data_IF_381434215068
#
_entry.id   IF_381434215068
#
_cell.length_a   1.000
_cell.length_b   1.000
_cell.length_c   1.000
_cell.angle_alpha   90.00
_cell.angle_beta   90.00
_cell.angle_gamma   90.00
#
_symmetry.space_group_name_H-M   'P 1'
#
loop_
_entity.id
_entity.type
_entity.pdbx_description
1 polymer ?
#
# COMPACT_ATOMS: atom_id res chain seq x y z
N UNK A 1 -33.84 62.06 36.72
CA UNK A 1 -34.05 61.68 34.54
C UNK A 1 -32.66 61.13 34.26
N UNK A 2 -32.84 59.81 34.86
CA UNK A 2 -32.60 59.03 33.62
C UNK A 2 -31.60 59.25 32.34
N UNK A 3 -30.67 58.72 32.09
CA UNK A 3 -30.15 57.41 32.32
C UNK A 3 -29.36 56.03 31.09
N UNK A 4 -28.80 55.90 31.26
CA UNK A 4 -28.27 54.32 30.05
C UNK A 4 -27.75 55.58 28.88
N UNK A 5 -26.50 54.50 28.57
CA UNK A 5 -25.87 53.70 28.00
C UNK A 5 -24.25 53.52 27.92
N UNK A 6 -24.03 52.65 28.92
CA UNK A 6 -22.80 51.64 28.93
C UNK A 6 -22.54 51.08 27.54
N UNK A 7 -21.53 50.83 27.14
CA UNK A 7 -20.72 49.80 26.54
C UNK A 7 -21.28 49.64 24.92
N UNK A 8 -20.27 49.81 24.40
CA UNK A 8 -19.92 48.95 22.92
C UNK A 8 -18.73 49.51 22.14
N UNK A 9 -17.62 49.13 22.30
CA UNK A 9 -16.42 48.86 22.27
C UNK A 9 -15.09 47.95 22.26
N UNK A 10 -15.53 47.45 23.65
CA UNK A 10 -14.67 46.60 23.76
C UNK A 10 -14.90 45.36 23.46
N UNK A 11 -15.17 44.54 21.82
CA UNK A 11 -15.49 43.31 21.73
C UNK A 11 -14.42 43.27 20.24
N UNK A 12 -13.14 44.04 20.13
CA UNK A 12 -12.23 43.75 19.08
C UNK A 12 -11.08 43.08 19.59
N UNK A 13 -10.86 42.88 20.94
CA UNK A 13 -9.72 41.72 21.21
C UNK A 13 -10.02 39.95 21.61
N UNK A 14 -11.40 39.95 21.21
CA UNK A 14 -11.54 38.09 21.28
C UNK A 14 -11.19 37.50 20.75
N UNK A 15 -9.91 37.76 19.13
CA UNK A 15 -9.93 37.47 18.08
C UNK A 15 -8.79 36.87 18.48
N UNK A 16 -8.31 36.19 18.97
CA UNK A 16 -7.06 35.38 18.74
C UNK A 16 -6.58 34.51 20.00
N UNK A 17 -7.50 33.60 19.58
CA UNK A 17 -6.86 31.83 20.71
C UNK A 17 -7.79 30.75 19.92
N UNK A 18 -7.97 30.75 19.00
CA UNK A 18 -9.09 29.50 18.37
C UNK A 18 -7.59 28.52 17.93
N UNK A 19 -7.12 28.75 17.49
CA UNK A 19 -5.28 28.10 17.15
C UNK A 19 -4.25 28.22 18.14
N UNK A 20 -4.67 28.85 19.78
CA UNK A 20 -3.83 27.96 20.63
C UNK A 20 -4.37 26.20 20.49
N UNK A 21 -4.02 25.42 19.62
CA UNK A 21 -4.08 23.83 20.08
C UNK A 21 -3.10 23.76 21.15
N UNK A 22 -3.55 23.26 22.25
CA UNK A 22 -2.57 22.96 23.42
C UNK A 22 -1.51 21.57 22.60
N UNK A 23 -0.42 21.89 22.46
CA UNK A 23 0.40 21.23 21.95
C UNK A 23 0.72 19.78 23.05
N UNK A 24 0.77 18.82 22.93
CA UNK A 24 0.02 18.03 24.31
C UNK A 24 1.56 17.09 24.08
N UNK A 25 2.52 18.49 24.80
CA UNK A 25 3.93 17.72 25.10
C UNK A 25 3.91 17.59 26.40
N UNK A 26 4.76 16.25 27.05
CA UNK A 26 4.84 16.22 28.63
C UNK A 26 6.59 16.43 28.82
N UNK A 27 6.50 17.54 29.33
CA UNK A 27 7.65 17.44 30.23
C UNK A 27 7.85 16.66 32.17
N UNK A 28 9.07 16.03 31.88
CA UNK A 28 8.93 15.47 33.55
C UNK A 28 10.09 16.20 33.81
N UNK A 29 9.75 17.14 34.74
CA UNK A 29 10.21 18.10 35.78
C UNK A 29 10.67 17.36 37.20
N UNK A 30 12.41 17.97 38.12
CA UNK A 30 12.42 17.54 38.93
C UNK A 30 12.14 19.63 39.79
N UNK A 31 12.11 19.54 40.95
CA UNK A 31 12.06 20.51 41.16
C UNK A 31 13.72 20.67 42.19
N UNK A 32 14.53 21.76 41.47
CA UNK A 32 15.72 21.67 42.08
C UNK A 32 15.95 22.14 43.84
N UNK A 33 15.21 22.40 44.17
CA UNK A 33 15.06 22.94 45.88
C UNK A 33 14.02 21.84 46.23
N UNK A 34 13.90 20.77 47.48
CA UNK A 34 13.66 20.12 48.00
C UNK A 34 12.39 20.79 49.17
N UNK A 35 11.05 20.33 48.73
CA UNK A 35 10.02 20.87 49.58
C UNK A 35 10.28 20.47 51.35
N UNK A 36 10.06 21.29 51.91
CA UNK A 36 9.95 20.60 53.43
C UNK A 36 9.10 19.49 53.48
N UNK A 37 9.58 18.55 54.23
CA UNK A 37 8.76 17.79 55.31
C UNK A 37 7.86 18.02 55.85
N UNK A 38 6.66 16.81 55.74
CA UNK A 38 5.23 17.24 56.86
C UNK A 38 5.09 15.97 57.27
N UNK A 39 4.08 16.20 58.37
CA UNK A 39 3.77 14.18 59.17
C UNK A 39 3.04 13.56 58.04
N UNK A 40 3.22 12.71 58.37
CA UNK A 40 2.43 11.29 57.88
C UNK A 40 0.76 11.84 57.94
N UNK A 41 0.10 12.06 56.64
CA UNK A 41 -1.59 12.35 57.16
C UNK A 41 -1.74 13.66 57.32
N UNK A 42 -0.82 14.23 57.55
CA UNK A 42 -0.59 15.92 57.97
C UNK A 42 -0.71 17.17 56.97
N UNK A 43 -1.13 17.96 56.97
CA UNK A 43 -1.62 19.00 56.05
C UNK A 43 -0.31 19.22 55.80
N UNK A 44 -0.07 19.39 53.94
CA UNK A 44 1.37 19.47 53.58
C UNK A 44 1.60 21.10 53.87
N UNK A 45 3.03 21.08 54.04
CA UNK A 45 3.56 22.31 54.29
C UNK A 45 3.66 23.77 53.21
N UNK A 46 3.35 24.92 53.15
CA UNK A 46 3.71 25.67 51.85
C UNK A 46 4.37 25.71 51.46
N UNK A 47 4.09 25.72 50.00
CA UNK A 47 5.71 25.68 49.54
C UNK A 47 5.90 27.26 48.64
N UNK A 48 7.37 27.47 48.74
CA UNK A 48 8.36 28.92 48.88
C UNK A 48 7.85 29.00 47.21
N UNK A 49 8.32 30.48 46.79
CA UNK A 49 9.28 30.68 45.41
C UNK A 49 9.78 29.86 45.01
N UNK A 50 11.33 29.98 46.01
CA UNK A 50 12.54 28.61 45.26
C UNK A 50 11.92 27.03 44.89
N UNK A 51 10.83 26.28 45.69
CA UNK A 51 10.67 25.85 45.42
C UNK A 51 9.53 25.12 43.69
N UNK A 52 9.56 26.21 42.81
CA UNK A 52 8.89 26.46 41.79
C UNK A 52 9.78 26.65 40.69
N UNK A 53 11.07 26.71 40.95
CA UNK A 53 12.11 26.49 40.15
C UNK A 53 12.22 25.17 39.53
N UNK A 54 12.25 24.44 38.12
CA UNK A 54 12.42 23.14 37.93
C UNK A 54 14.14 22.96 37.05
N UNK A 55 14.55 21.22 37.24
CA UNK A 55 15.49 21.15 36.24
C UNK A 55 14.24 19.96 35.46
N UNK A 56 14.84 19.67 33.88
CA UNK A 56 14.31 19.35 33.21
C UNK A 56 14.49 17.96 33.58
N UNK A 57 14.30 16.66 33.37
CA UNK A 57 14.30 15.31 33.51
C UNK A 57 14.33 14.55 32.04
N UNK A 58 13.22 14.80 31.85
CA UNK A 58 12.95 13.94 30.18
C UNK A 58 12.10 14.71 29.72
N UNK A 59 12.41 14.67 28.44
CA UNK A 59 11.60 15.32 27.74
C UNK A 59 10.73 13.89 26.71
N UNK A 60 9.46 13.89 26.73
CA UNK A 60 8.51 12.23 26.29
C UNK A 60 8.41 12.96 24.91
N UNK A 61 8.08 13.86 24.31
CA UNK A 61 8.33 13.96 23.26
C UNK A 61 9.17 13.66 22.16
N UNK A 62 10.55 13.01 22.71
CA UNK A 62 11.81 12.75 21.89
C UNK A 62 11.59 11.41 22.38
N UNK A 63 10.85 10.57 23.17
CA UNK A 63 11.28 9.53 23.33
C UNK A 63 10.49 8.62 22.36
N UNK A 64 10.34 7.51 21.76
CA UNK A 64 9.95 6.72 20.86
C UNK A 64 8.90 6.19 21.48
N UNK A 65 7.89 6.51 21.05
CA UNK A 65 6.70 5.70 21.47
C UNK A 65 6.49 4.53 20.53
N UNK A 66 5.82 3.14 21.80
CA UNK A 66 5.67 1.81 21.79
C UNK A 66 4.52 1.57 20.45
N UNK A 67 4.91 0.87 20.11
CA UNK A 67 4.01 0.42 18.89
C UNK A 67 2.26 -0.41 19.36
N UNK A 68 1.56 -0.08 18.44
CA UNK A 68 0.29 -0.39 18.74
C UNK A 68 -0.17 -1.60 17.87
N UNK A 69 -0.97 -2.30 18.93
CA UNK A 69 -1.43 -3.73 18.52
C UNK A 69 -2.98 -3.22 17.71
N UNK A 70 -3.18 -3.72 16.24
CA UNK A 70 -4.37 -3.68 15.77
C UNK A 70 -4.92 -4.47 15.38
N UNK A 71 -6.31 -5.12 14.84
CA UNK A 71 -7.10 -6.35 14.86
C UNK A 71 -7.42 -5.56 12.67
N UNK A 72 -7.46 -6.34 12.16
CA UNK A 72 -7.55 -5.39 10.55
C UNK A 72 -8.92 -6.22 10.67
N UNK A 73 -10.45 -5.13 10.09
CA UNK A 73 -11.91 -5.35 10.12
C UNK A 73 -12.35 -5.98 8.67
N UNK A 74 -11.24 -5.51 7.58
CA UNK A 74 -11.28 -5.98 5.73
C UNK A 74 -9.69 -5.96 5.58
N UNK A 75 -10.39 -6.52 4.54
CA UNK A 75 -8.67 -6.78 3.61
C UNK A 75 -8.53 -5.32 3.42
N UNK A 76 -7.01 -5.15 3.52
CA UNK A 76 -6.44 -3.77 3.03
C UNK A 76 -4.75 -4.48 2.16
N UNK A 77 -5.07 -3.82 1.30
CA UNK A 77 -3.97 -4.45 -0.24
C UNK A 77 -2.36 -3.69 0.60
N UNK A 78 -1.64 -4.72 -0.05
CA UNK A 78 -0.45 -4.90 0.60
C UNK A 78 -0.48 -4.60 2.40
N UNK A 79 -1.05 -4.93 3.23
CA UNK A 79 -1.09 -5.14 4.80
C UNK A 79 -1.68 -6.23 4.89
N UNK A 80 -2.52 -6.74 4.82
CA UNK A 80 -3.49 -7.92 5.44
C UNK A 80 -4.69 -8.50 5.00
N UNK A 81 -5.26 -9.95 6.00
CA UNK A 81 -6.36 -9.91 5.43
C UNK A 81 -7.20 -9.46 6.69
N UNK A 82 -8.75 -9.80 6.52
CA UNK A 82 -9.84 -9.12 7.82
C UNK A 82 -9.25 -10.12 8.98
N UNK A 83 -9.46 -10.07 10.08
CA UNK A 83 -8.76 -10.60 11.64
C UNK A 83 -7.42 -10.71 11.64
N UNK A 84 -6.55 -10.19 11.00
CA UNK A 84 -4.95 -10.63 11.06
C UNK A 84 -4.60 -9.28 12.00
N UNK A 85 -3.99 -9.53 12.99
CA UNK A 85 -3.22 -8.96 14.26
C UNK A 85 -1.84 -8.09 13.86
N UNK A 86 -2.03 -6.80 13.82
CA UNK A 86 -0.95 -6.06 13.25
C UNK A 86 -0.02 -4.84 14.32
N UNK A 87 1.16 -5.40 14.64
CA UNK A 87 1.70 -4.49 15.58
C UNK A 87 2.55 -3.07 14.64
N UNK A 88 1.95 -2.37 14.91
CA UNK A 88 2.35 -0.50 14.08
C UNK A 88 2.40 0.58 14.83
N UNK A 89 3.25 1.52 14.09
CA UNK A 89 4.02 2.73 15.00
C UNK A 89 2.33 3.40 15.13
N UNK A 90 2.17 4.34 16.10
CA UNK A 90 0.77 5.28 16.40
C UNK A 90 0.29 6.11 14.90
N UNK A 91 1.39 6.62 14.92
CA UNK A 91 0.99 7.59 13.78
C UNK A 91 0.50 6.96 12.63
N UNK A 92 0.90 5.76 12.39
CA UNK A 92 0.45 5.00 11.35
C UNK A 92 -0.82 4.03 11.15
N UNK A 93 -0.69 4.02 12.68
CA UNK A 93 -2.40 2.97 13.43
C UNK A 93 -3.26 4.45 13.19
N UNK A 94 -3.11 5.08 14.02
CA UNK A 94 -3.88 5.91 14.21
C UNK A 94 -4.67 6.96 12.29
N UNK A 95 -3.67 7.42 11.61
CA UNK A 95 -4.10 7.75 10.50
C UNK A 95 -4.41 7.02 9.30
N UNK A 96 -4.23 5.76 9.17
CA UNK A 96 -4.46 4.86 7.86
C UNK A 96 -5.72 3.65 8.65
N UNK A 97 -5.34 3.50 9.65
CA UNK A 97 -6.54 2.23 10.39
C UNK A 97 -7.41 2.59 11.07
N UNK A 98 -6.89 3.09 12.63
CA UNK A 98 -8.27 3.64 13.00
C UNK A 98 -8.84 4.15 12.81
N UNK A 99 -8.33 5.50 12.39
CA UNK A 99 -9.43 6.42 11.84
C UNK A 99 -10.14 6.64 10.91
N UNK A 100 -9.81 5.96 9.51
CA UNK A 100 -10.76 5.10 8.58
C UNK A 100 -11.75 3.97 8.95
N UNK A 101 -11.40 3.41 10.33
CA UNK A 101 -12.51 2.54 10.61
C UNK A 101 -12.54 1.01 10.03
N UNK A 102 -10.77 1.31 9.29
CA UNK A 102 -10.30 -0.29 9.10
C UNK A 102 -9.75 -1.26 9.49
N UNK A 103 -9.75 -0.89 10.88
CA UNK A 103 -8.85 -1.69 12.17
C UNK A 103 -9.72 -1.37 13.47
N UNK A 104 -9.04 -2.16 14.19
CA UNK A 104 -10.06 -2.16 15.86
C UNK A 104 -8.28 -2.04 16.69
N UNK A 105 -8.74 -1.67 17.44
CA UNK A 105 -8.07 -2.14 18.78
C UNK A 105 -7.92 -3.44 19.31
N UNK A 106 -6.45 -3.84 19.54
CA UNK A 106 -6.00 -5.61 19.75
C UNK A 106 -6.60 -5.81 21.35
N UNK A 107 -7.82 -5.19 21.88
CA UNK A 107 -8.09 -5.66 23.59
C UNK A 107 -8.34 -6.44 23.38
N UNK A 108 -8.18 -7.19 24.71
CA UNK A 108 -8.58 -8.63 25.32
C UNK A 108 -10.13 -8.85 25.05
N UNK A 109 -11.08 -8.02 24.97
CA UNK A 109 -12.52 -8.44 24.69
C UNK A 109 -12.09 -8.51 23.50
N UNK A 110 -11.63 -7.06 22.71
CA UNK A 110 -11.48 -7.23 21.00
C UNK A 110 -10.99 -8.64 20.32
N UNK A 111 -10.39 -9.30 21.00
CA UNK A 111 -9.67 -10.69 20.74
C UNK A 111 -10.68 -11.74 20.60
N UNK A 112 -11.09 -11.76 22.03
CA UNK A 112 -12.09 -12.52 22.24
C UNK A 112 -13.21 -12.56 21.45
N UNK A 113 -14.12 -11.55 21.08
CA UNK A 113 -15.31 -11.66 20.20
C UNK A 113 -14.75 -11.69 18.69
N UNK A 114 -13.82 -11.87 18.31
CA UNK A 114 -13.07 -11.84 17.04
C UNK A 114 -12.69 -13.15 16.95
N UNK A 115 -12.67 -14.23 18.16
CA UNK A 115 -12.27 -15.44 17.96
C UNK A 115 -11.08 -15.69 17.78
N UNK A 116 -9.97 -14.90 17.12
CA UNK A 116 -9.06 -15.05 16.33
C UNK A 116 -8.03 -15.81 17.61
N UNK A 117 -8.29 -16.90 17.16
CA UNK A 117 -7.32 -17.89 17.34
C UNK A 117 -6.03 -18.21 16.25
N UNK A 118 -4.78 -17.89 16.41
CA UNK A 118 -3.71 -17.61 15.73
C UNK A 118 -3.92 -19.14 14.91
N UNK A 119 -4.26 -20.08 15.30
CA UNK A 119 -3.98 -21.58 15.19
C UNK A 119 -5.11 -22.00 14.94
N UNK A 120 -6.55 -21.32 14.06
CA UNK A 120 -7.25 -21.69 13.04
C UNK A 120 -6.83 -21.19 11.48
N UNK A 121 -7.41 -22.17 10.79
CA UNK A 121 -7.04 -21.74 9.27
C UNK A 121 -8.11 -20.34 9.05
N UNK A 122 -7.15 -19.15 8.40
CA UNK A 122 -7.97 -18.25 8.48
C UNK A 122 -8.95 -18.61 7.45
N UNK A 123 -10.51 -18.04 7.50
CA UNK A 123 -11.31 -18.52 7.18
C UNK A 123 -10.88 -17.89 5.35
N UNK A 124 -11.36 -18.10 4.28
CA UNK A 124 -11.21 -18.31 3.00
C UNK A 124 -11.55 -16.53 2.44
N UNK A 125 -10.38 -15.88 2.76
CA UNK A 125 -10.15 -14.54 2.26
C UNK A 125 -10.66 -14.41 1.13
N UNK A 126 -11.22 -13.52 0.31
CA UNK A 126 -11.17 -13.63 -1.27
C UNK A 126 -10.18 -13.02 -2.01
N UNK A 127 -9.38 -12.51 -1.30
CA UNK A 127 -7.83 -12.87 -1.95
C UNK A 127 -7.25 -14.29 -1.12
N UNK A 128 -6.07 -14.70 -1.92
CA UNK A 128 -4.90 -15.29 -1.54
C UNK A 128 -4.16 -15.03 -0.77
N UNK A 129 -3.89 -13.66 -1.46
CA UNK A 129 -2.61 -13.32 -0.21
C UNK A 129 -2.69 -11.44 -0.22
N UNK A 130 -2.52 -11.09 0.60
CA UNK A 130 -2.04 -9.37 0.66
C UNK A 130 -2.16 -8.46 -0.18
N UNK A 131 -0.90 -9.21 -1.15
CA UNK A 131 -0.32 -8.15 -2.09
C UNK A 131 -0.79 -8.46 -3.65
N UNK A 132 -2.05 -9.17 -3.55
CA UNK A 132 -2.48 -9.74 -5.04
C UNK A 132 -2.98 -8.75 -5.62
N UNK A 133 -3.84 -7.68 -5.01
CA UNK A 133 -4.28 -6.54 -5.67
C UNK A 133 -3.00 -6.27 -6.74
N UNK A 134 -2.27 -5.48 -5.72
CA UNK A 134 -1.04 -4.69 -6.28
C UNK A 134 -0.20 -5.56 -7.64
N UNK A 135 -0.05 -7.42 -7.14
CA UNK A 135 0.37 -7.72 -8.29
C UNK A 135 -0.43 -7.73 -9.79
N UNK A 136 -1.87 -7.99 -9.36
CA UNK A 136 -2.87 -7.94 -10.64
C UNK A 136 -2.62 -6.43 -11.26
N UNK A 137 -2.72 -5.44 -10.27
CA UNK A 137 -2.20 -4.02 -10.82
C UNK A 137 -1.28 -3.87 -11.85
N UNK A 138 0.11 -4.75 -11.39
CA UNK A 138 1.21 -4.55 -12.04
C UNK A 138 1.20 -5.59 -13.79
N UNK A 139 0.68 -6.31 -13.07
CA UNK A 139 0.48 -7.58 -14.50
C UNK A 139 -0.62 -6.77 -15.51
N UNK A 140 -1.37 -5.99 -15.22
CA UNK A 140 -2.60 -5.96 -16.04
C UNK A 140 -1.97 -4.73 -17.41
N UNK A 141 -0.97 -3.72 -16.44
CA UNK A 141 -0.33 -2.81 -16.73
C UNK A 141 0.93 -3.12 -17.86
N UNK A 142 1.45 -4.23 -18.14
CA UNK A 142 2.30 -4.68 -18.49
C UNK A 142 2.16 -5.06 -19.50
N UNK A 143 3.01 -4.79 -21.22
CA UNK A 143 3.12 -5.02 -22.21
C UNK A 143 4.18 -5.91 -22.48
N UNK A 144 4.06 -7.12 -22.17
CA UNK A 144 4.97 -8.22 -22.52
C UNK A 144 5.94 -8.19 -23.97
N UNK A 145 6.75 -8.14 -23.81
CA UNK A 145 7.22 -8.70 -25.46
C UNK A 145 8.19 -9.77 -25.73
N UNK A 146 7.82 -10.30 -26.02
CA UNK A 146 8.10 -11.58 -26.69
C UNK A 146 8.71 -11.74 -27.56
N UNK A 147 10.23 -11.88 -27.19
CA UNK A 147 11.52 -11.74 -28.26
C UNK A 147 11.21 -13.34 -28.96
N UNK A 148 11.24 -13.49 -30.32
CA UNK A 148 11.30 -14.43 -31.12
C UNK A 148 12.10 -14.10 -32.61
N UNK A 149 12.99 -15.39 -32.40
CA UNK A 149 14.23 -15.23 -33.83
C UNK A 149 13.18 -14.67 -35.54
N UNK A 150 13.74 -13.78 -35.99
CA UNK A 150 13.55 -13.71 -37.64
C UNK A 150 14.06 -14.85 -38.30
N UNK A 151 14.68 -15.24 -38.73
CA UNK A 151 15.19 -16.04 -39.53
C UNK A 151 15.04 -17.57 -39.45
N UNK A 152 14.88 -17.90 -37.33
CA UNK A 152 14.50 -19.54 -37.07
C UNK A 152 13.31 -19.89 -36.97
N UNK A 153 12.56 -20.99 -37.68
CA UNK A 153 11.39 -21.11 -36.91
C UNK A 153 10.84 -21.39 -35.85
N UNK A 154 9.44 -21.08 -35.59
CA UNK A 154 9.51 -20.96 -33.74
C UNK A 154 7.82 -21.39 -33.21
N UNK A 155 7.43 -22.02 -32.39
CA UNK A 155 6.57 -22.29 -31.93
C UNK A 155 6.20 -21.76 -30.48
N UNK A 156 5.47 -20.79 -30.71
CA UNK A 156 5.23 -20.34 -29.01
C UNK A 156 4.44 -21.23 -28.37
N UNK A 157 5.85 -21.81 -27.35
CA UNK A 157 5.40 -22.33 -26.03
C UNK A 157 5.33 -21.40 -24.21
N UNK A 158 4.79 -22.21 -23.37
CA UNK A 158 5.18 -20.99 -22.52
C UNK A 158 5.89 -21.06 -21.66
N UNK A 159 7.03 -21.59 -21.91
CA UNK A 159 8.56 -21.23 -21.54
C UNK A 159 9.12 -20.19 -21.94
N UNK A 160 9.01 -19.72 -23.22
CA UNK A 160 9.26 -18.41 -23.98
C UNK A 160 8.54 -17.23 -23.49
N UNK A 161 7.31 -17.32 -22.70
CA UNK A 161 6.52 -16.40 -21.77
C UNK A 161 7.15 -16.38 -20.60
N UNK A 162 7.58 -16.74 -20.24
CA UNK A 162 8.25 -17.35 -18.55
C UNK A 162 9.72 -16.68 -18.59
N UNK A 163 10.43 -16.67 -20.02
CA UNK A 163 11.80 -16.05 -20.24
C UNK A 163 11.61 -14.83 -20.69
N UNK A 164 10.23 -14.02 -21.40
CA UNK A 164 10.16 -12.74 -21.42
C UNK A 164 9.57 -12.18 -20.22
N UNK A 165 8.79 -13.12 -19.21
CA UNK A 165 8.19 -12.35 -17.54
C UNK A 165 10.27 -12.04 -17.28
N UNK A 166 10.43 -13.11 -17.36
CA UNK A 166 11.95 -12.82 -16.69
C UNK A 166 12.76 -11.99 -16.94
N UNK A 167 12.63 -11.19 -18.46
CA UNK A 167 13.25 -10.18 -18.92
C UNK A 167 12.40 -9.18 -18.61
N UNK A 168 11.14 -8.85 -17.95
CA UNK A 168 10.42 -8.12 -18.17
C UNK A 168 10.34 -8.14 -16.27
N UNK A 169 11.42 -8.75 -15.45
CA UNK A 169 11.90 -8.73 -14.41
C UNK A 169 10.64 -9.28 -13.06
N UNK A 170 9.94 -9.98 -14.04
CA UNK A 170 8.74 -10.80 -13.26
C UNK A 170 9.66 -12.35 -13.34
N UNK A 171 9.37 -13.03 -11.95
CA UNK A 171 9.54 -14.85 -11.87
C UNK A 171 8.14 -15.40 -12.30
N UNK A 172 7.97 -15.96 -12.89
CA UNK A 172 6.43 -16.79 -13.42
C UNK A 172 6.87 -17.88 -13.58
N UNK A 173 6.12 -19.02 -12.84
CA UNK A 173 6.33 -20.48 -13.40
C UNK A 173 5.16 -20.93 -14.85
N UNK A 174 5.95 -22.19 -15.17
CA UNK A 174 5.06 -22.65 -16.37
C UNK A 174 3.93 -23.35 -16.31
N UNK A 175 3.31 -23.60 -15.09
CA UNK A 175 1.82 -23.84 -14.36
C UNK A 175 1.12 -23.15 -14.20
N UNK A 176 1.70 -21.44 -14.34
CA UNK A 176 0.76 -20.57 -13.85
C UNK A 176 0.29 -19.87 -15.07
N UNK A 177 0.93 -20.43 -16.64
CA UNK A 177 0.37 -19.90 -17.62
C UNK A 177 -0.28 -20.43 -18.35
N UNK A 178 -1.43 -19.88 -18.50
CA UNK A 178 -2.37 -20.32 -19.59
C UNK A 178 -2.60 -19.60 -20.89
N UNK A 179 -1.88 -20.30 -22.02
CA UNK A 179 -1.62 -20.31 -23.42
C UNK A 179 -3.24 -19.68 -23.85
N UNK A 180 -3.02 -18.90 -25.10
CA UNK A 180 -4.42 -18.66 -25.95
C UNK A 180 -4.53 -19.99 -26.50
N UNK A 181 -5.78 -20.44 -27.11
CA UNK A 181 -5.81 -21.43 -27.65
C UNK A 181 -5.21 -21.86 -29.11
N UNK A 182 -5.06 -20.45 -29.39
CA UNK A 182 -4.53 -20.42 -31.10
C UNK A 182 -2.86 -21.01 -31.07
N UNK A 183 -2.23 -22.26 -31.83
CA UNK A 183 -1.57 -21.93 -32.02
C UNK A 183 -0.28 -21.07 -32.96
N UNK A 184 0.60 -20.20 -32.60
CA UNK A 184 1.14 -19.07 -33.39
C UNK A 184 2.43 -19.60 -33.48
N UNK A 185 2.62 -19.40 -34.95
CA UNK A 185 3.97 -19.94 -35.32
C UNK A 185 4.80 -18.56 -36.21
N UNK A 186 5.86 -18.63 -36.12
CA UNK A 186 7.07 -17.84 -36.95
C UNK A 186 7.44 -18.56 -37.93
N UNK A 187 8.22 -18.13 -39.19
CA UNK A 187 9.08 -16.43 -38.77
C UNK A 187 8.02 -15.54 -40.21
N UNK A 188 6.99 -15.03 -39.30
CA UNK A 188 6.21 -14.52 -40.03
C UNK A 188 6.21 -12.50 -39.84
N UNK A 189 6.99 -11.95 -40.64
CA UNK A 189 7.29 -10.48 -40.23
C UNK A 189 5.72 -9.62 -40.54
N UNK A 190 4.39 -10.51 -40.66
CA UNK A 190 3.28 -10.02 -40.47
C UNK A 190 2.62 -10.46 -39.30
N UNK A 191 3.48 -10.89 -38.14
CA UNK A 191 2.92 -11.25 -36.70
C UNK A 191 4.08 -10.28 -35.57
N UNK A 192 4.35 -9.35 -36.46
CA UNK A 192 5.31 -8.10 -35.83
C UNK A 192 4.58 -7.41 -35.40
N UNK A 193 4.65 -7.07 -33.65
CA UNK A 193 3.77 -5.74 -32.99
C UNK A 193 2.71 -6.04 -32.95
N UNK A 194 2.21 -7.62 -33.54
CA UNK A 194 0.70 -7.89 -33.19
C UNK A 194 0.62 -8.41 -31.81
N UNK A 195 -0.76 -8.00 -31.25
CA UNK A 195 -1.20 -8.00 -29.88
C UNK A 195 -1.63 -9.46 -28.92
N UNK A 196 -1.51 -10.21 -28.34
CA UNK A 196 -2.32 -11.29 -27.92
C UNK A 196 -2.53 -11.05 -26.60
N UNK A 197 -2.99 -11.85 -25.58
CA UNK A 197 -3.29 -11.76 -24.02
C UNK A 197 -3.37 -13.40 -23.66
N UNK A 198 -2.28 -13.39 -22.72
CA UNK A 198 -2.21 -14.98 -22.14
C UNK A 198 -2.99 -14.31 -20.74
N UNK A 199 -3.24 -15.46 -20.36
CA UNK A 199 -4.08 -15.71 -18.83
C UNK A 199 -3.01 -15.89 -17.68
N UNK A 200 -3.03 -15.38 -16.60
CA UNK A 200 -1.80 -15.16 -15.39
C UNK A 200 -2.48 -16.23 -14.08
N UNK A 201 -2.20 -17.42 -13.80
CA UNK A 201 -3.18 -17.80 -12.39
C UNK A 201 -2.23 -17.51 -11.84
N UNK A 202 -2.83 -16.27 -10.52
CA UNK A 202 -2.00 -16.20 -9.12
C UNK A 202 -2.29 -17.30 -8.01
N UNK A 203 -1.65 -18.06 -7.82
CA UNK A 203 -2.10 -18.86 -6.34
C UNK A 203 -2.80 -19.64 -6.60
N UNK A 204 -3.54 -20.50 -7.45
CA UNK A 204 -4.92 -21.04 -7.91
C UNK A 204 -6.04 -20.43 -7.76
N UNK A 205 -5.99 -19.46 -7.39
CA UNK A 205 -7.01 -18.21 -7.36
C UNK A 205 -7.84 -17.46 -8.13
N UNK A 206 -6.74 -15.99 -8.45
CA UNK A 206 -6.71 -15.25 -9.21
C UNK A 206 -6.10 -15.24 -10.90
N UNK A 207 -6.95 -14.75 -11.48
CA UNK A 207 -6.58 -14.91 -12.91
C UNK A 207 -6.49 -13.79 -13.62
N UNK A 208 -5.20 -13.42 -13.76
CA UNK A 208 -4.80 -11.68 -14.88
C UNK A 208 -4.45 -12.10 -16.27
N UNK A 209 -5.35 -11.31 -16.99
CA UNK A 209 -5.01 -11.17 -18.44
C UNK A 209 -3.68 -10.42 -18.80
N UNK A 210 -2.51 -10.63 -19.30
CA UNK A 210 -1.75 -9.63 -19.63
C UNK A 210 -1.36 -9.48 -21.15
N UNK A 211 -1.19 -8.41 -21.30
CA UNK A 211 -0.87 -7.89 -22.80
C UNK A 211 0.22 -8.60 -23.59
N UNK A 212 0.80 -9.44 -24.50
CA UNK A 212 1.79 -9.83 -25.31
C UNK A 212 1.76 -9.25 -26.32
N UNK A 213 2.69 -9.13 -27.10
CA UNK A 213 3.59 -8.53 -27.96
C UNK A 213 4.43 -9.37 -28.54
N UNK A 214 4.43 -9.69 -29.87
CA UNK A 214 5.54 -10.43 -30.52
C UNK A 214 6.35 -9.45 -31.14
N UNK A 215 7.73 -9.46 -30.95
CA UNK A 215 8.60 -8.56 -31.50
C UNK A 215 10.42 -10.07 -31.75
N UNK A 216 10.11 -9.99 -33.38
CA UNK A 216 10.97 -10.43 -34.01
C UNK A 216 12.85 -9.92 -33.82
N UNK A 217 13.62 -10.68 -33.35
CA UNK A 217 14.78 -10.33 -32.96
C UNK A 217 15.62 -11.03 -34.41
N UNK A 218 16.78 -10.09 -34.92
CA UNK A 218 17.85 -10.41 -35.44
C UNK A 218 19.27 -9.68 -35.10
N UNK A 219 20.12 -10.44 -35.80
CA UNK A 219 21.63 -9.97 -35.04
C UNK A 219 22.07 -9.11 -36.72
N UNK A 220 22.52 -8.00 -36.71
CA UNK A 220 23.15 -7.56 -36.98
C UNK A 220 22.13 -6.64 -37.86
N UNK A 221 22.99 -6.03 -39.62
CA UNK A 221 22.49 -5.50 -40.33
C UNK A 221 20.45 -5.65 -41.14
N UNK A 222 20.19 -6.71 -40.19
CA UNK A 222 18.81 -7.43 -40.50
C UNK A 222 17.78 -6.67 -39.05
N UNK A 223 18.47 -6.32 -38.30
CA UNK A 223 17.57 -5.82 -37.33
C UNK A 223 16.47 -4.89 -37.62
N UNK A 224 15.50 -5.44 -37.12
CA UNK A 224 14.72 -3.77 -37.15
C UNK A 224 14.71 -2.37 -36.27
N UNK A 225 14.15 -1.39 -37.11
CA UNK A 225 14.47 0.04 -36.06
C UNK A 225 14.03 -0.05 -34.76
N UNK A 226 14.52 0.64 -34.09
CA UNK A 226 14.52 0.68 -32.49
C UNK A 226 13.57 1.85 -32.88
N UNK A 227 11.86 1.59 -32.17
CA UNK A 227 10.95 2.49 -31.93
C UNK A 227 10.97 2.82 -30.57
N UNK A 228 10.75 4.12 -30.00
CA UNK A 228 10.85 4.46 -28.49
C UNK A 228 8.93 4.27 -28.57
N UNK A 229 9.15 3.85 -27.31
CA UNK A 229 7.70 3.89 -26.22
C UNK A 229 6.43 3.32 -26.67
N UNK A 230 7.32 2.00 -28.05
CA UNK A 230 6.76 1.19 -28.58
C UNK A 230 5.71 0.41 -27.70
N UNK A 231 5.02 0.84 -26.53
CA UNK A 231 4.25 0.16 -25.61
C UNK A 231 3.59 0.55 -25.26
N UNK A 232 3.15 2.21 -25.48
CA UNK A 232 2.10 3.14 -24.68
C UNK A 232 1.72 3.25 -26.48
N UNK A 233 1.44 2.54 -27.16
CA UNK A 233 0.65 2.29 -28.50
C UNK A 233 -0.42 1.57 -28.55
N UNK A 234 -1.49 1.04 -28.58
CA UNK A 234 -1.83 -0.01 -28.91
C UNK A 234 -1.78 -0.27 -30.31
N UNK A 235 -1.89 -1.33 -30.78
CA UNK A 235 -1.57 -2.58 -31.83
C UNK A 235 -2.21 -3.26 -32.13
N UNK A 236 -2.62 -3.70 -33.31
CA UNK A 236 -3.35 -4.32 -34.13
C UNK A 236 -3.85 -5.92 -33.04
N UNK A 237 -5.40 -6.56 -32.60
CA UNK A 237 -4.90 -7.64 -32.30
C UNK A 237 -4.64 -9.13 -33.37
N UNK A 238 -3.99 -9.97 -32.73
CA UNK A 238 -3.46 -11.29 -33.40
C UNK A 238 -4.58 -12.58 -33.90
N UNK A 239 -5.87 -11.59 -32.51
CA UNK A 239 -6.58 -12.84 -32.06
C UNK A 239 -8.17 -11.82 -31.97
N UNK A 240 -9.16 -12.15 -32.94
CA UNK A 240 -9.83 -11.31 -32.87
C UNK A 240 -10.89 -11.20 -32.01
N UNK A 241 -10.97 -12.36 -31.21
CA UNK A 241 -11.90 -12.80 -30.07
C UNK A 241 -11.27 -12.56 -28.78
N UNK A 242 -10.13 -11.76 -28.52
CA UNK A 242 -9.18 -11.05 -27.61
C UNK A 242 -9.30 -9.55 -27.40
N UNK A 243 -9.69 -9.13 -28.66
CA UNK A 243 -9.61 -7.53 -29.13
C UNK A 243 -10.43 -6.74 -27.69
N UNK A 244 -11.99 -7.41 -27.44
CA UNK A 244 -12.00 -6.81 -26.60
C UNK A 244 -11.68 -6.95 -24.93
N UNK A 245 -11.32 -7.76 -24.82
CA UNK A 245 -10.13 -7.80 -23.71
C UNK A 245 -9.04 -7.02 -23.62
N UNK A 246 -8.37 -7.06 -24.53
CA UNK A 246 -7.44 -6.20 -25.29
C UNK A 246 -7.36 -4.68 -24.96
N UNK A 247 -8.86 -3.93 -25.47
CA UNK A 247 -9.56 -2.84 -25.73
C UNK A 247 -9.31 -2.13 -23.62
N UNK A 248 -10.48 -3.22 -22.92
CA UNK A 248 -10.31 -3.13 -22.19
C UNK A 248 -9.30 -2.93 -21.13
N UNK A 249 -7.72 -3.28 -21.30
CA UNK A 249 -6.61 -3.47 -19.94
C UNK A 249 -5.96 -1.68 -20.41
N UNK A 250 -5.53 -1.57 -19.39
CA UNK A 250 -5.11 0.09 -19.14
C UNK A 250 -3.41 -0.24 -19.73
N UNK A 251 -3.37 0.96 -20.71
CA UNK A 251 -1.54 0.87 -21.13
C UNK A 251 -0.88 1.93 -19.85
N UNK A 252 0.16 1.42 -20.06
CA UNK A 252 1.45 1.90 -18.85
C UNK A 252 1.23 3.46 -19.37
N UNK A 253 1.25 3.80 -18.60
CA UNK A 253 1.54 5.92 -18.22
C UNK A 253 3.03 5.97 -18.20
#
# INVERSE_FOLDING_TARGET
>A
MLGLRSTLNKLCVAGSSVVCQQTRNTFILKRKWHPPLHKKNGRPSKLRARHFVYDLVEDTNLAKQSDIKIILNQFVDGVGNAGDVLSLRPVNAYKNFLMPGLAIYASPENLAKHKIDENKPKVESNYSSPYVQRTLGCLSRLVLQITMSKTQPWTLEPWHVRTSFRKAGFVVPEHAITMPPVTIKGPDLTLQDKEFTVTIKVNNKEEVAVRCRIHHWATGLERLPWVPFHWKEPKEPLIAEQAPILESLPLPK
#
